data_IF_369579882930
#
_entry.id   IF_369579882930
#
_cell.length_a   1.000
_cell.length_b   1.000
_cell.length_c   1.000
_cell.angle_alpha   90.00
_cell.angle_beta   90.00
_cell.angle_gamma   90.00
#
_symmetry.space_group_name_H-M   'P 1'
#
loop_
_entity.id
_entity.type
_entity.pdbx_description
1 polymer ?
#
# COMPACT_ATOMS: atom_id res chain seq x y z
N UNK A 1 -10.27 -8.56 23.50
CA UNK A 1 -9.43 -7.01 23.92
C UNK A 1 -10.02 -6.48 24.99
N UNK A 2 -9.50 -6.36 25.72
CA UNK A 2 -10.24 -5.26 26.70
C UNK A 2 -10.76 -4.00 26.30
N UNK A 3 -11.62 -3.79 26.81
CA UNK A 3 -12.54 -2.31 26.64
C UNK A 3 -11.44 -1.59 27.07
N UNK A 4 -10.40 -1.18 27.46
CA UNK A 4 -9.59 -0.30 27.97
C UNK A 4 -8.61 -0.19 26.67
N UNK A 5 -8.20 -1.40 25.65
CA UNK A 5 -7.58 -1.20 24.60
C UNK A 5 -8.26 -0.96 23.62
N UNK A 6 -9.27 -0.62 23.26
CA UNK A 6 -10.05 -0.94 22.41
C UNK A 6 -10.45 1.05 22.24
N UNK A 7 -10.72 1.77 23.25
CA UNK A 7 -10.61 2.84 23.55
C UNK A 7 -9.65 3.70 23.32
N UNK A 8 -8.00 3.49 23.55
CA UNK A 8 -6.91 3.69 23.68
C UNK A 8 -6.65 3.91 22.22
N UNK A 9 -7.01 2.75 21.24
CA UNK A 9 -7.32 2.28 19.74
C UNK A 9 -7.15 3.32 19.07
N UNK A 10 -9.12 3.60 19.40
CA UNK A 10 -9.51 4.32 18.56
C UNK A 10 -9.06 5.85 18.78
N UNK A 11 -8.81 6.03 19.84
CA UNK A 11 -8.19 7.79 20.03
C UNK A 11 -7.49 7.71 19.82
N UNK A 12 -5.97 6.87 18.99
CA UNK A 12 -4.93 6.85 18.75
C UNK A 12 -5.14 6.94 17.00
N UNK A 13 -6.36 5.93 16.42
CA UNK A 13 -6.77 5.87 15.01
C UNK A 13 -7.34 7.59 14.23
N UNK A 14 -8.17 7.95 15.60
CA UNK A 14 -8.19 9.25 15.41
C UNK A 14 -7.40 10.44 15.26
N UNK A 15 -6.26 9.91 15.33
CA UNK A 15 -5.37 11.69 15.76
C UNK A 15 -4.57 10.84 14.10
N UNK A 16 -4.36 9.84 13.74
CA UNK A 16 -3.93 9.58 12.22
C UNK A 16 -4.19 10.45 11.52
N UNK A 17 -3.57 11.38 10.44
CA UNK A 17 -3.08 11.31 9.51
C UNK A 17 -3.84 10.79 8.24
N UNK A 18 -5.56 10.71 7.91
CA UNK A 18 -5.74 10.46 6.95
C UNK A 18 -4.96 10.65 6.03
N UNK A 19 -4.53 9.56 4.11
CA UNK A 19 -3.89 10.11 3.18
C UNK A 19 -4.75 8.85 2.03
N UNK A 20 -4.85 10.22 1.13
CA UNK A 20 -5.83 9.65 0.14
C UNK A 20 -4.84 8.62 -0.70
N UNK A 21 -5.23 7.42 -0.72
CA UNK A 21 -4.78 6.67 -2.07
C UNK A 21 -3.36 5.70 -1.15
N UNK A 22 -3.74 6.26 0.49
CA UNK A 22 -2.56 4.94 1.44
C UNK A 22 -3.72 4.29 1.93
N UNK A 23 -3.54 2.91 1.94
CA UNK A 23 -4.51 2.07 2.63
C UNK A 23 -3.63 1.85 4.39
N UNK A 24 -3.95 1.64 5.59
CA UNK A 24 -2.96 1.48 6.77
C UNK A 24 -3.80 -0.28 7.09
N UNK A 25 -2.71 -1.45 7.08
CA UNK A 25 -3.22 -2.22 7.61
C UNK A 25 -2.39 -2.60 9.14
N UNK A 26 -2.82 -2.97 10.15
CA UNK A 26 -2.40 -3.31 10.88
C UNK A 26 -2.23 -4.89 11.56
N UNK A 27 -1.41 -5.47 11.54
CA UNK A 27 -0.73 -6.41 12.51
C UNK A 27 -1.45 -6.85 14.10
N UNK A 28 -2.04 -7.58 14.10
CA UNK A 28 -2.55 -7.88 15.61
C UNK A 28 -2.46 -9.16 15.37
N UNK A 29 -1.19 -9.72 16.32
CA UNK A 29 -0.95 -11.23 16.74
C UNK A 29 -1.18 -12.23 15.08
N UNK A 30 -1.94 -12.72 14.93
CA UNK A 30 -2.25 -13.99 13.91
C UNK A 30 -3.18 -13.27 12.77
N UNK A 31 -3.63 -12.04 13.07
CA UNK A 31 -4.02 -11.41 11.99
C UNK A 31 -3.92 -9.86 11.26
N UNK A 32 -4.59 -9.80 10.26
CA UNK A 32 -4.26 -8.18 10.32
C UNK A 32 -5.76 -7.41 10.19
N UNK A 33 -5.73 -6.80 10.58
CA UNK A 33 -7.03 -5.69 10.33
C UNK A 33 -6.94 -4.36 9.35
N UNK A 34 -7.71 -3.86 9.50
CA UNK A 34 -7.85 -2.10 9.03
C UNK A 34 -9.34 -1.47 9.21
N UNK A 35 -9.44 -0.51 9.12
CA UNK A 35 -10.07 0.36 10.26
C UNK A 35 -10.68 1.63 9.09
N UNK A 36 -11.77 2.21 9.79
CA UNK A 36 -12.20 2.90 9.17
C UNK A 36 -12.86 3.07 7.33
N UNK A 37 -12.35 4.15 6.37
CA UNK A 37 -12.53 3.91 5.10
C UNK A 37 -12.02 2.97 4.60
N UNK A 38 -10.85 2.48 5.13
CA UNK A 38 -9.90 1.50 4.44
C UNK A 38 -10.73 0.15 4.70
N UNK A 39 -11.36 -0.06 5.84
CA UNK A 39 -12.01 -1.22 6.43
C UNK A 39 -12.92 -1.05 5.42
N UNK A 40 -14.10 -0.32 5.15
CA UNK A 40 -15.23 -0.46 3.79
C UNK A 40 -15.08 -0.61 2.88
N UNK A 41 -13.78 -0.10 2.04
CA UNK A 41 -13.04 -0.50 1.04
C UNK A 41 -12.81 -2.19 0.92
N UNK A 42 -12.27 -2.46 1.68
CA UNK A 42 -11.99 -3.68 1.58
C UNK A 42 -13.02 -4.44 2.03
N UNK A 43 -13.60 -4.78 2.42
CA UNK A 43 -15.37 -5.12 2.94
C UNK A 43 -16.44 -5.36 1.29
N UNK A 44 -15.99 -4.43 0.77
CA UNK A 44 -16.67 -4.37 -1.06
C UNK A 44 -15.24 -5.25 -1.31
N UNK A 45 -14.15 -4.81 -1.86
CA UNK A 45 -13.20 -5.94 -2.21
C UNK A 45 -13.49 -7.13 -2.28
N UNK A 46 -12.95 -7.51 -0.66
CA UNK A 46 -13.40 -9.00 -0.52
C UNK A 46 -14.75 -9.26 0.26
N UNK A 47 -16.04 -10.23 -0.68
CA UNK A 47 -16.83 -10.25 -0.11
C UNK A 47 -16.95 -11.13 0.93
N UNK A 48 -15.39 -12.75 1.34
CA UNK A 48 -15.36 -13.13 2.31
C UNK A 48 -15.60 -12.29 3.51
N UNK A 49 -15.05 -11.12 4.00
CA UNK A 49 -14.42 -10.38 5.17
C UNK A 49 -15.63 -9.64 5.65
N UNK A 50 -16.26 -9.67 6.35
CA UNK A 50 -16.77 -9.08 6.68
C UNK A 50 -16.58 -7.44 7.39
N UNK A 51 -17.19 -6.55 7.42
CA UNK A 51 -17.16 -5.23 8.50
C UNK A 51 -17.71 -5.67 9.75
N UNK A 52 -16.99 -5.24 10.94
CA UNK A 52 -17.34 -5.29 12.15
C UNK A 52 -17.44 -3.90 12.58
N UNK A 53 -17.92 -4.01 13.55
CA UNK A 53 -18.01 -2.32 14.49
C UNK A 53 -17.20 -2.16 16.03
N UNK A 54 -16.09 -1.82 16.15
CA UNK A 54 -15.62 -1.89 17.46
C UNK A 54 -15.95 -0.44 18.22
N UNK A 55 -16.40 -0.81 19.09
CA UNK A 55 -17.04 0.24 19.95
C UNK A 55 -16.70 0.36 21.69
N UNK A 56 -15.85 1.39 21.85
CA UNK A 56 -15.28 1.72 23.33
C UNK A 56 -15.71 3.41 23.71
N UNK A 57 -15.91 3.54 25.19
CA UNK A 57 -15.82 4.71 25.76
C UNK A 57 -17.08 5.61 24.56
N UNK A 58 -18.23 4.68 24.59
CA UNK A 58 -19.18 5.98 23.53
C UNK A 58 -18.47 6.32 21.98
N UNK A 59 -17.55 5.92 21.45
CA UNK A 59 -17.05 5.88 20.43
C UNK A 59 -16.99 4.44 19.31
N UNK A 60 -17.26 4.61 17.87
CA UNK A 60 -17.30 3.73 17.19
C UNK A 60 -16.18 3.79 16.02
N UNK A 61 -15.96 2.24 15.29
CA UNK A 61 -14.61 2.52 14.58
C UNK A 61 -15.20 0.80 13.89
N UNK A 62 -15.25 1.40 12.81
CA UNK A 62 -15.72 0.09 11.39
C UNK A 62 -14.17 -0.27 11.47
N UNK A 63 -14.05 -1.82 11.11
CA UNK A 63 -12.72 -2.58 10.97
C UNK A 63 -13.33 -3.82 10.27
N UNK A 64 -12.21 -4.30 9.40
CA UNK A 64 -12.52 -5.62 9.00
C UNK A 64 -11.06 -6.60 9.94
N UNK A 65 -11.18 -7.91 9.71
CA UNK A 65 -10.11 -8.59 10.66
C UNK A 65 -10.12 -9.64 9.30
N UNK A 66 -8.74 -10.15 8.85
CA UNK A 66 -8.40 -10.84 7.89
C UNK A 66 -7.15 -11.84 8.46
N UNK A 67 -7.31 -13.00 8.10
CA UNK A 67 -6.14 -13.54 7.91
C UNK A 67 -5.02 -13.79 6.59
N UNK A 68 -3.61 -14.40 7.10
CA UNK A 68 -2.93 -13.96 6.46
C UNK A 68 -2.95 -13.61 4.77
N UNK A 69 -3.74 -15.26 4.15
CA UNK A 69 -4.38 -15.41 3.22
C UNK A 69 -4.68 -14.50 2.25
N UNK A 70 -6.46 -13.78 3.13
CA UNK A 70 -7.24 -12.50 2.96
C UNK A 70 -6.00 -11.25 2.84
N UNK A 71 -5.10 -11.58 3.59
CA UNK A 71 -4.30 -10.14 3.48
C UNK A 71 -3.42 -9.46 2.19
N UNK A 72 -2.70 -11.09 1.81
CA UNK A 72 -2.36 -11.52 0.56
C UNK A 72 -3.01 -10.79 -1.02
N UNK A 73 -4.15 -11.17 -0.97
CA UNK A 73 -5.50 -11.09 -1.56
C UNK A 73 -5.66 -9.33 -1.96
N UNK A 74 -5.93 -9.04 -0.68
CA UNK A 74 -6.67 -7.40 -0.40
C UNK A 74 -4.66 -6.77 -1.04
N UNK A 75 -3.49 -7.00 -0.35
CA UNK A 75 -2.18 -6.02 -1.00
C UNK A 75 -2.16 -6.20 -2.42
N UNK A 76 -2.75 -7.31 -2.98
CA UNK A 76 -2.54 -7.65 -4.50
C UNK A 76 -3.56 -6.66 -5.14
N UNK A 77 -4.60 -6.58 -4.49
CA UNK A 77 -5.73 -5.81 -5.19
C UNK A 77 -5.17 -4.32 -5.09
N UNK A 78 -4.62 -3.82 -3.87
CA UNK A 78 -4.64 -2.77 -3.72
C UNK A 78 -3.41 -2.00 -4.46
N UNK A 79 -2.31 -2.65 -4.72
CA UNK A 79 -0.91 -2.26 -5.34
C UNK A 79 -1.31 -2.43 -6.88
N UNK A 80 -2.30 -3.66 -7.36
CA UNK A 80 -2.22 -3.82 -8.66
C UNK A 80 -3.55 -3.29 -9.52
N UNK A 81 -4.83 -3.37 -8.86
CA UNK A 81 -5.77 -2.82 -9.73
C UNK A 81 -6.17 -1.15 -8.75
N UNK A 82 -6.35 -0.96 -7.77
CA UNK A 82 -7.07 0.69 -7.74
C UNK A 82 -5.50 1.26 -7.36
N UNK A 83 -4.18 0.80 -7.54
CA UNK A 83 -2.95 1.42 -7.34
C UNK A 83 -2.72 2.82 -5.89
N UNK A 84 -2.90 1.95 -5.11
CA UNK A 84 -2.70 2.27 -3.63
C UNK A 84 -1.61 2.00 -2.99
N UNK A 85 -0.97 3.09 -2.46
CA UNK A 85 0.36 2.64 -1.56
C UNK A 85 -0.31 1.99 0.20
N UNK A 86 0.14 0.87 0.53
CA UNK A 86 0.34 0.23 1.99
C UNK A 86 0.97 0.94 2.83
N UNK A 87 0.96 0.80 3.62
CA UNK A 87 1.45 0.75 5.09
C UNK A 87 1.08 -0.63 6.06
N UNK A 88 2.13 -1.21 6.33
CA UNK A 88 1.51 -2.36 7.76
C UNK A 88 2.57 -1.56 8.83
N UNK A 89 1.80 -1.78 10.09
CA UNK A 89 1.87 -1.05 11.04
C UNK A 89 1.65 -2.47 11.95
N UNK A 90 3.03 -2.29 12.91
CA UNK A 90 3.08 -3.11 13.80
C UNK A 90 3.14 -2.36 15.34
N UNK A 91 2.50 -2.56 16.57
CA UNK A 91 2.52 -2.55 17.38
C UNK A 91 3.81 -3.09 18.55
N UNK A 92 4.72 -1.54 18.91
CA UNK A 92 6.10 -2.64 19.66
C UNK A 92 5.72 -2.24 21.24
N UNK A 93 4.26 -1.98 21.40
CA UNK A 93 4.18 -1.04 22.54
C UNK A 93 3.74 -2.39 23.16
N UNK A 94 3.77 -2.48 24.92
CA UNK A 94 3.30 -3.26 25.81
C UNK A 94 2.23 -2.79 26.69
N UNK A 95 1.11 -3.77 26.93
CA UNK A 95 -0.12 -3.43 27.58
C UNK A 95 -0.90 -2.27 26.98
N UNK A 96 -0.67 -1.37 27.84
CA UNK A 96 -1.80 0.21 27.58
C UNK A 96 -1.04 1.43 26.98
N UNK A 97 0.20 0.93 26.60
CA UNK A 97 1.22 2.01 25.98
C UNK A 97 1.27 1.25 24.66
N UNK A 98 0.20 1.74 23.98
CA UNK A 98 0.47 1.12 21.96
C UNK A 98 1.50 2.00 21.44
N UNK A 99 2.29 1.23 21.00
CA UNK A 99 3.39 2.04 20.02
C UNK A 99 3.29 1.59 18.61
N UNK A 100 2.56 1.82 17.82
CA UNK A 100 2.56 1.81 16.15
C UNK A 100 3.43 2.32 15.49
N UNK A 101 4.12 1.64 14.59
CA UNK A 101 5.20 2.18 13.92
C UNK A 101 4.85 1.18 12.23
N UNK A 102 5.25 1.59 11.33
CA UNK A 102 5.18 1.15 10.15
C UNK A 102 6.67 0.26 10.17
N UNK A 103 6.06 -1.06 9.39
CA UNK A 103 6.94 -2.28 10.02
C UNK A 103 7.35 -2.87 8.13
N UNK A 104 6.43 -1.85 7.44
CA UNK A 104 7.13 -2.27 5.68
C UNK A 104 5.60 -1.13 5.30
N UNK A 105 6.11 -0.93 4.13
CA UNK A 105 5.60 0.32 3.00
C UNK A 105 5.76 -0.47 1.65
N UNK A 106 4.49 -0.53 0.76
CA UNK A 106 4.56 -1.17 -0.44
C UNK A 106 3.89 -0.39 -1.62
N UNK A 107 4.05 0.11 -2.66
CA UNK A 107 3.43 0.72 -3.49
C UNK A 107 3.43 0.24 -4.91
N UNK A 108 2.98 0.59 -5.97
CA UNK A 108 2.72 0.00 -6.93
C UNK A 108 4.17 -0.04 -7.90
N UNK A 109 4.94 0.91 -7.56
CA UNK A 109 6.20 1.23 -8.26
C UNK A 109 7.44 0.61 -6.64
N UNK A 110 6.86 0.11 -6.04
CA UNK A 110 7.64 -0.20 -4.73
C UNK A 110 7.67 -1.48 -4.04
N UNK A 111 7.59 -2.65 -4.49
CA UNK A 111 7.33 -3.91 -3.42
C UNK A 111 8.34 -4.51 -2.39
N UNK A 112 9.32 -3.93 -2.55
CA UNK A 112 10.41 -4.58 -1.55
C UNK A 112 10.60 -5.12 -0.22
N UNK A 113 9.66 -4.28 0.15
CA UNK A 113 9.06 -4.62 1.76
C UNK A 113 8.21 -6.04 1.76
N UNK A 114 7.20 -6.13 0.68
CA UNK A 114 6.30 -7.52 0.82
C UNK A 114 6.43 -8.34 -0.19
N UNK A 115 7.58 -8.18 -0.83
CA UNK A 115 7.66 -9.24 -1.82
C UNK A 115 7.34 -10.84 -1.57
N UNK A 116 8.62 -11.60 -0.41
CA UNK A 116 8.62 -12.49 0.44
C UNK A 116 6.88 -12.69 0.57
N UNK A 117 5.89 -11.72 0.85
CA UNK A 117 4.01 -11.94 0.80
C UNK A 117 3.91 -12.32 -0.71
N UNK A 118 4.41 -11.46 -1.06
CA UNK A 118 3.50 -11.53 -2.62
C UNK A 118 3.86 -12.36 -3.39
N UNK A 119 5.45 -13.36 -3.46
CA UNK A 119 6.24 -14.30 -3.98
C UNK A 119 6.06 -15.33 -3.37
N UNK A 120 6.34 -15.59 -2.59
CA UNK A 120 6.29 -16.44 -1.85
C UNK A 120 5.07 -17.70 -2.51
N UNK A 121 5.48 -18.88 -2.79
CA UNK A 121 4.93 -19.92 -3.55
C UNK A 121 3.86 -19.49 -4.76
N UNK A 122 4.89 -19.90 -5.99
CA UNK A 122 3.72 -20.51 -7.16
C UNK A 122 3.31 -19.28 -8.17
N UNK A 123 3.17 -17.81 -7.96
CA UNK A 123 2.93 -16.89 -8.96
C UNK A 123 4.32 -16.54 -9.93
N UNK A 124 4.64 -17.38 -10.69
CA UNK A 124 5.29 -17.40 -12.12
C UNK A 124 4.35 -16.11 -13.28
N UNK A 125 3.70 -15.58 -12.38
CA UNK A 125 2.57 -14.56 -13.41
C UNK A 125 2.10 -13.71 -13.04
N UNK A 126 3.54 -12.59 -12.53
CA UNK A 126 2.91 -11.13 -12.47
C UNK A 126 4.35 -10.16 -13.56
N UNK A 127 3.33 -9.56 -14.12
CA UNK A 127 4.41 -8.91 -15.49
C UNK A 127 5.35 -7.65 -14.59
N UNK A 128 6.29 -7.83 -15.40
CA UNK A 128 7.20 -6.97 -14.81
C UNK A 128 7.22 -5.79 -14.76
N UNK A 129 7.43 -5.57 -13.31
CA UNK A 129 6.53 -4.34 -13.37
C UNK A 129 8.39 -3.46 -12.89
N UNK A 130 9.44 -2.86 -13.51
CA UNK A 130 10.20 -1.86 -13.53
C UNK A 130 9.44 -0.35 -13.18
N UNK A 131 10.29 0.40 -12.32
CA UNK A 131 10.09 1.83 -12.17
C UNK A 131 10.13 2.67 -13.78
N UNK A 132 9.47 3.53 -13.77
CA UNK A 132 9.65 4.44 -15.30
C UNK A 132 9.93 6.18 -14.49
N UNK A 133 11.20 6.19 -15.10
CA UNK A 133 11.04 8.53 -14.66
C UNK A 133 10.98 8.84 -16.10
N UNK A 134 10.31 9.85 -16.37
CA UNK A 134 10.42 10.57 -17.35
C UNK A 134 10.29 12.59 -16.82
N UNK A 135 11.73 12.69 -17.69
CA UNK A 135 12.21 14.40 -17.64
C UNK A 135 11.86 14.29 -19.01
N UNK A 136 10.97 16.02 -19.24
CA UNK A 136 11.23 16.55 -20.29
C UNK A 136 11.51 17.77 -20.41
N UNK A 137 12.42 18.34 -21.02
CA UNK A 137 12.81 19.49 -21.43
C UNK A 137 12.90 20.05 -22.18
N UNK A 138 13.55 21.76 -22.73
CA UNK A 138 13.20 22.54 -23.99
C UNK A 138 14.84 22.72 -24.18
N UNK A 139 15.42 22.29 -24.90
CA UNK A 139 16.37 22.82 -25.36
C UNK A 139 16.59 23.13 -26.62
N UNK A 140 17.53 24.07 -27.02
CA UNK A 140 17.68 24.64 -28.66
C UNK A 140 16.11 24.78 -29.32
N UNK A 141 15.00 25.35 -28.74
CA UNK A 141 13.89 24.50 -29.05
C UNK A 141 12.98 23.68 -29.91
N UNK A 142 13.73 22.59 -29.08
CA UNK A 142 13.79 21.20 -29.20
C UNK A 142 13.20 20.19 -27.87
N UNK A 143 11.64 19.62 -27.78
CA UNK A 143 11.61 19.35 -26.48
C UNK A 143 12.27 17.56 -26.66
N UNK A 144 13.27 17.93 -25.41
CA UNK A 144 14.07 16.69 -25.15
C UNK A 144 13.49 16.34 -23.73
N UNK A 145 12.99 14.53 -24.33
CA UNK A 145 12.70 13.32 -23.58
C UNK A 145 13.98 12.65 -22.69
N UNK A 146 13.76 12.83 -21.73
CA UNK A 146 14.73 12.00 -20.84
C UNK A 146 14.04 10.99 -20.31
N UNK A 147 14.23 9.37 -20.45
CA UNK A 147 13.37 8.32 -20.03
C UNK A 147 14.76 7.67 -19.12
N UNK A 148 14.46 7.32 -17.77
CA UNK A 148 14.89 6.19 -17.04
C UNK A 148 14.32 5.19 -17.11
N UNK A 149 14.50 3.72 -17.09
CA UNK A 149 13.66 2.69 -16.65
C UNK A 149 14.69 1.86 -15.46
N UNK A 150 13.77 1.29 -13.94
CA UNK A 150 14.89 0.53 -13.26
C UNK A 150 14.17 -0.92 -13.48
N UNK A 151 14.76 -1.61 -14.07
CA UNK A 151 14.50 -2.93 -13.75
C UNK A 151 15.03 -3.49 -11.91
N UNK A 152 14.00 -3.60 -11.15
CA UNK A 152 14.75 -4.56 -9.91
C UNK A 152 15.25 -5.75 -9.56
N UNK A 153 14.74 -6.70 -10.64
CA UNK A 153 14.65 -8.01 -10.80
C UNK A 153 16.46 -8.13 -11.66
N UNK A 154 16.33 -7.38 -13.11
CA UNK A 154 17.41 -7.65 -13.26
C UNK A 154 18.66 -6.81 -12.53
N UNK A 155 18.44 -5.82 -11.69
CA UNK A 155 19.09 -4.94 -11.03
C UNK A 155 19.88 -3.82 -12.05
N UNK A 156 19.05 -3.90 -12.87
CA UNK A 156 19.85 -2.92 -14.14
C UNK A 156 18.89 -1.63 -14.40
N UNK A 157 19.56 -0.42 -14.54
CA UNK A 157 19.57 1.06 -15.13
C UNK A 157 19.09 1.06 -16.81
N UNK A 158 18.16 1.52 -17.38
CA UNK A 158 18.16 1.40 -18.50
C UNK A 158 17.76 3.07 -18.87
N UNK A 159 18.60 3.82 -19.87
CA UNK A 159 18.47 5.22 -20.08
C UNK A 159 18.53 5.46 -21.46
N UNK A 160 17.55 6.32 -21.79
CA UNK A 160 17.42 7.01 -23.65
C UNK A 160 17.01 8.51 -22.97
N UNK A 161 17.31 9.30 -24.29
CA UNK A 161 17.59 10.30 -24.74
C UNK A 161 16.53 10.50 -26.22
N UNK A 162 16.30 11.65 -26.26
CA UNK A 162 15.42 11.71 -27.57
C UNK A 162 14.76 12.95 -28.20
N UNK A 163 14.72 13.65 -28.95
CA UNK A 163 13.63 14.36 -29.38
C UNK A 163 12.06 14.17 -29.53
N UNK A 164 10.85 14.71 -29.02
CA UNK A 164 10.23 14.20 -29.21
C UNK A 164 9.11 15.64 -29.81
N UNK A 165 7.85 15.41 -30.14
CA UNK A 165 6.74 16.29 -30.09
C UNK A 165 5.89 17.03 -29.26
N UNK A 166 5.34 17.95 -29.43
CA UNK A 166 4.37 18.10 -27.79
C UNK A 166 3.24 17.54 -28.07
N UNK A 167 3.02 16.58 -28.96
CA UNK A 167 2.25 15.13 -28.55
C UNK A 167 2.28 13.95 -27.98
N UNK A 168 4.07 13.79 -27.77
CA UNK A 168 4.36 12.66 -26.78
C UNK A 168 5.18 11.78 -27.55
N UNK A 169 4.61 11.67 -29.03
CA UNK A 169 4.23 10.21 -30.03
C UNK A 169 6.17 9.74 -30.08
N UNK A 170 6.89 9.87 -29.70
CA UNK A 170 7.85 8.95 -29.15
C UNK A 170 8.13 7.94 -28.44
N UNK A 171 7.59 9.17 -27.38
CA UNK A 171 7.48 8.18 -25.96
C UNK A 171 6.21 7.24 -25.69
N UNK A 172 5.09 7.40 -26.42
CA UNK A 172 4.19 6.61 -26.11
C UNK A 172 3.72 5.53 -27.33
#
# INVERSE_FOLDING_TARGET
>A
MSESLAAEFISYYNNLTQVNGTCRIFERNDKYCCYGIDAKLIAKVLSSVKLKLLEADGESLHYVSMTKGHFIEVLRHLLFIIQYKVKIMRNFGTGKNSNWKPVGEASPGNLTSVEDLLFDHNSYAMPQRGLLAVKITNESNEMVVGVTFCDPILREFQMCQFVDNPQLSTLQ
#
